data_IF_984953319033
#
_entry.id   IF_984953319033
#
_cell.length_a   1.000
_cell.length_b   1.000
_cell.length_c   1.000
_cell.angle_alpha   90.00
_cell.angle_beta   90.00
_cell.angle_gamma   90.00
#
_symmetry.space_group_name_H-M   'P 1'
#
loop_
_entity.id
_entity.type
_entity.pdbx_description
1 polymer ?
#
# COMPACT_ATOMS: atom_id res chain seq x y z
N UNK A 1 25.87 0.34 5.48
CA UNK A 1 24.90 -0.22 5.08
C UNK A 1 23.43 0.48 5.93
N UNK A 2 23.88 0.19 7.29
CA UNK A 2 22.32 0.38 7.94
C UNK A 2 21.70 1.96 7.45
N UNK A 3 22.08 2.71 7.28
CA UNK A 3 21.40 3.93 6.73
C UNK A 3 20.37 3.96 5.72
N UNK A 4 20.69 2.85 4.82
CA UNK A 4 19.92 2.92 3.81
C UNK A 4 18.88 1.71 3.94
N UNK A 5 18.78 0.72 4.70
CA UNK A 5 18.12 -0.30 5.34
C UNK A 5 17.32 0.19 6.33
N UNK A 6 16.92 1.55 7.15
CA UNK A 6 16.91 2.07 8.23
C UNK A 6 15.66 3.33 7.58
N UNK A 7 16.09 3.83 6.15
CA UNK A 7 15.60 4.91 5.64
C UNK A 7 14.25 3.68 4.85
N UNK A 8 14.62 2.80 4.14
CA UNK A 8 13.35 2.36 3.57
C UNK A 8 12.57 1.54 4.53
N UNK A 9 12.38 1.17 5.90
CA UNK A 9 11.77 0.82 6.41
C UNK A 9 10.95 1.52 7.02
N UNK A 10 11.68 2.82 7.35
CA UNK A 10 10.85 4.05 7.64
C UNK A 10 9.62 4.28 6.69
N UNK A 11 10.24 4.64 5.46
CA UNK A 11 9.48 4.92 4.25
C UNK A 11 8.18 4.19 3.68
N UNK A 12 8.67 2.76 4.18
CA UNK A 12 7.32 1.23 4.42
C UNK A 12 6.36 1.57 5.57
N UNK A 13 6.84 2.03 6.52
CA UNK A 13 5.98 2.00 7.37
C UNK A 13 4.96 3.13 7.60
N UNK A 14 5.54 4.28 7.11
CA UNK A 14 4.23 5.32 6.32
C UNK A 14 3.39 4.95 5.57
N UNK A 15 4.00 4.62 4.88
CA UNK A 15 2.89 4.08 3.69
C UNK A 15 1.40 2.58 4.40
N UNK A 16 2.38 1.95 5.44
CA UNK A 16 1.25 1.27 5.87
C UNK A 16 0.44 1.92 6.70
N UNK A 17 0.94 3.04 7.85
CA UNK A 17 0.12 3.66 8.41
C UNK A 17 -1.19 4.30 7.43
N UNK A 18 -0.69 5.30 6.17
CA UNK A 18 -1.56 5.46 5.34
C UNK A 18 -2.87 4.91 4.79
N UNK A 19 -2.39 3.10 4.75
CA UNK A 19 -3.17 2.45 4.12
C UNK A 19 -4.18 2.29 5.69
N UNK A 20 -3.48 2.01 6.54
CA UNK A 20 -4.53 1.85 7.52
C UNK A 20 -4.89 3.16 8.35
N UNK A 21 -4.97 4.02 8.01
CA UNK A 21 -5.34 5.22 8.25
C UNK A 21 -6.66 5.40 6.96
N UNK A 22 -6.42 4.96 5.68
CA UNK A 22 -7.71 5.09 4.94
C UNK A 22 -8.69 4.03 5.09
N UNK A 23 -8.51 2.74 5.72
CA UNK A 23 -9.35 1.35 5.88
C UNK A 23 -10.16 1.84 6.84
N UNK A 24 -9.33 2.74 8.00
CA UNK A 24 -9.94 3.12 9.04
C UNK A 24 -11.55 3.88 8.85
N UNK A 25 -10.85 5.39 7.88
CA UNK A 25 -11.61 6.08 7.25
C UNK A 25 -13.43 5.13 6.47
N UNK A 26 -12.68 4.56 5.78
CA UNK A 26 -13.70 3.80 5.02
C UNK A 26 -14.80 3.19 5.53
N UNK A 27 -13.82 2.12 7.24
CA UNK A 27 -14.82 1.15 7.73
C UNK A 27 -16.01 2.30 8.57
N UNK A 28 -15.52 3.88 8.99
CA UNK A 28 -15.86 4.64 9.70
C UNK A 28 -17.50 4.84 8.85
N UNK A 29 -17.13 5.21 8.14
CA UNK A 29 -17.79 5.63 6.67
C UNK A 29 -19.20 4.36 6.04
N UNK A 30 -19.09 3.31 6.16
CA UNK A 30 -19.36 2.16 6.49
C UNK A 30 -20.60 2.25 7.05
N UNK A 31 -20.34 1.91 8.74
CA UNK A 31 -21.09 2.56 9.74
C UNK A 31 -21.99 3.91 9.29
N UNK A 32 -21.37 4.62 9.19
CA UNK A 32 -22.21 6.10 9.06
C UNK A 32 -23.44 5.63 8.21
N UNK A 33 -23.19 5.28 7.09
CA UNK A 33 -24.12 4.66 5.97
C UNK A 33 -25.40 3.89 6.32
N UNK A 34 -24.67 2.75 6.69
CA UNK A 34 -25.68 1.85 7.60
C UNK A 34 -26.70 2.42 9.14
N UNK A 35 -26.35 3.34 9.80
CA UNK A 35 -26.95 4.32 10.76
C UNK A 35 -27.82 5.21 9.90
N UNK A 36 -27.56 5.82 8.80
CA UNK A 36 -28.21 6.64 8.06
C UNK A 36 -29.50 5.94 7.12
N UNK A 37 -28.60 4.40 6.64
CA UNK A 37 -29.79 3.76 6.05
C UNK A 37 -31.26 3.40 6.77
N UNK A 38 -30.90 3.37 8.03
CA UNK A 38 -31.95 3.08 8.49
C UNK A 38 -32.39 4.19 9.76
N UNK A 39 -31.76 5.67 9.78
CA UNK A 39 -32.67 6.44 10.01
C UNK A 39 -33.56 7.15 8.67
N UNK A 40 -32.91 7.06 7.61
CA UNK A 40 -34.08 7.10 6.40
C UNK A 40 -34.93 6.19 6.59
N UNK A 41 -34.81 5.03 6.71
CA UNK A 41 -36.18 4.02 7.16
C UNK A 41 -37.20 3.91 8.08
N UNK A 42 -36.74 4.83 9.06
CA UNK A 42 -37.33 5.63 10.39
C UNK A 42 -38.36 6.32 9.86
N UNK A 43 -37.57 7.47 9.51
CA UNK A 43 -38.35 8.75 8.74
C UNK A 43 -39.52 7.94 7.70
N UNK A 44 -38.84 7.11 6.63
CA UNK A 44 -40.14 6.57 5.95
C UNK A 44 -41.43 6.38 6.18
N UNK A 45 -41.13 5.32 7.71
CA UNK A 45 -41.98 4.60 8.26
C UNK A 45 -42.95 5.78 8.61
N UNK A 46 -42.57 6.60 9.51
CA UNK A 46 -43.32 7.94 10.07
C UNK A 46 -43.98 9.02 8.99
N UNK A 47 -43.28 8.90 7.87
CA UNK A 47 -44.46 9.29 6.56
C UNK A 47 -45.46 8.70 6.50
N UNK A 48 -45.21 7.52 6.34
CA UNK A 48 -46.09 6.78 5.62
C UNK A 48 -46.80 6.28 6.82
N UNK A 49 -47.01 6.46 8.01
CA UNK A 49 -47.94 6.44 9.15
C UNK A 49 -48.73 7.40 9.24
N UNK A 50 -48.28 8.65 9.18
CA UNK A 50 -48.46 9.99 9.12
C UNK A 50 -49.67 10.25 7.73
N UNK A 51 -49.53 9.72 6.78
CA UNK A 51 -50.41 9.42 5.44
C UNK A 51 -51.63 8.84 5.73
N UNK A 52 -51.29 7.63 5.90
CA UNK A 52 -52.44 6.66 6.84
C UNK A 52 -53.28 6.98 7.56
N UNK A 53 -52.82 7.94 8.88
CA UNK A 53 -53.40 8.84 9.94
C UNK A 53 -54.64 10.03 8.68
N UNK A 54 -53.78 10.75 8.08
CA UNK A 54 -54.42 11.47 7.64
C UNK A 54 -55.46 11.14 6.35
N UNK A 55 -55.23 10.05 6.03
CA UNK A 55 -56.60 9.58 5.23
C UNK A 55 -57.57 8.81 5.77
N UNK A 56 -57.34 8.21 7.39
CA UNK A 56 -58.34 8.18 8.43
C UNK A 56 -58.85 9.26 8.36
N UNK A 57 -58.29 9.98 9.05
CA UNK A 57 -58.97 11.43 9.61
C UNK A 57 -59.79 12.40 8.54
N UNK A 58 -59.28 12.04 7.29
CA UNK A 58 -60.62 12.59 6.45
C UNK A 58 -61.58 11.88 5.83
N UNK A 59 -61.63 10.35 5.86
CA UNK A 59 -62.98 9.33 6.52
C UNK A 59 -63.63 9.66 7.64
N UNK A 60 -63.05 10.27 8.88
CA UNK A 60 -63.66 10.01 9.85
C UNK A 60 -64.89 11.76 10.13
N UNK A 61 -63.86 12.90 9.23
CA UNK A 61 -64.52 14.06 9.25
C UNK A 61 -65.86 13.81 7.96
N UNK A 62 -65.86 13.05 6.88
CA UNK A 62 -66.86 12.70 6.20
C UNK A 62 -67.90 11.65 7.05
N UNK A 63 -67.68 11.31 8.56
CA UNK A 63 -68.79 10.57 9.23
C UNK A 63 -69.19 11.45 10.72
N UNK A 64 -68.43 12.60 10.38
CA UNK A 64 -68.76 13.56 11.20
C UNK A 64 -68.27 13.13 12.96
N UNK A 65 -66.93 12.40 12.93
CA UNK A 65 -65.93 11.87 14.00
C UNK A 65 -64.53 12.24 14.23
N UNK A 66 -64.45 13.32 12.92
CA UNK A 66 -63.20 14.21 13.48
C UNK A 66 -63.49 15.47 13.13
N UNK A 67 -62.61 16.32 13.15
CA UNK A 67 -62.75 17.85 13.15
C UNK A 67 -61.86 17.65 11.73
N UNK A 68 -61.45 19.22 11.19
CA UNK A 68 -60.80 19.99 10.16
C UNK A 68 -59.91 20.59 11.06
N UNK A 69 -60.11 20.82 12.18
CA UNK A 69 -58.70 20.69 13.27
C UNK A 69 -57.78 19.73 13.26
N UNK A 70 -58.11 18.58 13.70
CA UNK A 70 -57.81 16.98 13.54
C UNK A 70 -57.18 17.06 12.44
N UNK A 71 -57.64 17.26 10.92
CA UNK A 71 -56.64 17.22 9.73
C UNK A 71 -55.65 17.95 9.43
N UNK A 72 -55.75 19.32 10.45
CA UNK A 72 -54.98 20.25 10.07
C UNK A 72 -53.61 20.06 10.72
N UNK A 73 -53.67 19.20 11.97
CA UNK A 73 -52.43 18.82 13.10
C UNK A 73 -51.58 17.62 12.14
N UNK A 74 -52.69 16.79 11.66
CA UNK A 74 -51.96 15.44 11.14
C UNK A 74 -51.21 15.74 9.69
N UNK A 75 -51.91 16.95 8.98
CA UNK A 75 -51.06 17.61 7.95
C UNK A 75 -50.00 18.37 8.28
N UNK A 76 -49.86 19.31 9.47
CA UNK A 76 -48.40 19.81 9.86
C UNK A 76 -47.48 18.62 10.03
N UNK A 77 -47.84 17.93 11.11
CA UNK A 77 -47.13 16.20 11.24
C UNK A 77 -46.46 16.26 10.13
N UNK A 78 -47.31 15.51 9.32
CA UNK A 78 -46.82 14.62 7.72
C UNK A 78 -46.05 15.49 7.06
N UNK A 79 -46.12 17.33 6.97
CA UNK A 79 -45.38 18.44 6.10
C UNK A 79 -44.00 17.83 6.79
N UNK A 80 -43.57 17.82 8.33
CA UNK A 80 -42.59 18.02 9.62
C UNK A 80 -41.91 16.82 9.02
N UNK A 81 -42.55 15.44 8.29
CA UNK A 81 -42.29 14.13 8.60
C UNK A 81 -41.59 13.87 7.06
N UNK A 82 -42.15 14.33 6.15
CA UNK A 82 -41.63 14.94 4.65
C UNK A 82 -40.22 15.73 4.35
N UNK A 83 -40.10 16.51 5.27
CA UNK A 83 -38.68 17.69 5.24
C UNK A 83 -37.73 16.55 6.01
N UNK A 84 -37.96 15.91 7.05
CA UNK A 84 -36.97 15.24 7.58
C UNK A 84 -36.74 13.76 7.50
N UNK A 85 -37.56 13.28 6.09
CA UNK A 85 -36.89 12.54 5.36
C UNK A 85 -36.26 12.86 4.52
N UNK A 86 -36.57 14.23 3.43
CA UNK A 86 -35.62 14.91 2.41
C UNK A 86 -34.20 15.20 3.34
N UNK A 87 -34.29 15.78 4.42
CA UNK A 87 -32.99 15.47 5.36
C UNK A 87 -32.31 14.69 5.14
N UNK A 88 -32.83 13.65 5.55
CA UNK A 88 -32.60 12.15 5.85
C UNK A 88 -31.37 11.62 4.76
N UNK A 89 -32.57 11.54 3.26
CA UNK A 89 -32.29 11.16 2.85
C UNK A 89 -30.82 11.95 1.48
N UNK A 90 -31.05 13.13 1.56
CA UNK A 90 -29.40 14.22 1.32
C UNK A 90 -28.48 13.65 2.11
N UNK A 91 -28.46 13.57 3.26
CA UNK A 91 -27.32 13.54 3.88
C UNK A 91 -26.95 11.83 4.48
N UNK A 92 -27.79 10.62 3.50
CA UNK A 92 -27.73 9.52 2.86
C UNK A 92 -26.78 9.87 1.85
N UNK A 93 -27.10 10.19 0.93
CA UNK A 93 -26.06 10.27 -0.63
C UNK A 93 -25.30 11.30 -0.47
N UNK A 94 -25.05 12.11 0.51
CA UNK A 94 -23.72 12.65 0.55
C UNK A 94 -22.94 11.87 1.71
N UNK A 95 -22.84 11.20 2.59
CA UNK A 95 -22.30 9.92 3.22
C UNK A 95 -21.76 8.95 1.85
N UNK A 96 -22.91 8.36 1.29
CA UNK A 96 -22.32 7.09 -0.29
C UNK A 96 -21.72 7.95 -0.82
N UNK A 97 -21.47 8.94 -1.15
CA UNK A 97 -20.59 9.79 -1.85
C UNK A 97 -19.01 9.96 -1.31
N UNK A 98 -19.08 10.07 0.31
CA UNK A 98 -17.60 10.55 0.82
C UNK A 98 -17.41 9.04 1.02
N UNK A 99 -18.04 7.86 1.00
CA UNK A 99 -17.45 6.61 0.88
C UNK A 99 -17.14 5.92 -0.35
N UNK A 100 -17.59 6.38 -1.24
CA UNK A 100 -17.04 6.38 -3.17
C UNK A 100 -15.93 7.02 -2.77
N UNK A 101 -15.46 8.27 -2.38
CA UNK A 101 -13.92 8.54 -2.59
C UNK A 101 -13.15 8.26 -1.49
N UNK A 102 -13.46 7.75 -0.48
CA UNK A 102 -12.86 7.11 0.94
C UNK A 102 -12.27 5.77 0.14
N UNK A 103 -13.01 4.93 -0.22
CA UNK A 103 -12.92 3.60 -1.24
C UNK A 103 -11.84 3.60 -2.37
N UNK A 104 -11.59 5.06 -2.94
CA UNK A 104 -10.76 5.20 -4.01
C UNK A 104 -9.60 5.74 -3.68
N UNK A 105 -9.66 6.81 -2.42
CA UNK A 105 -7.97 6.88 -1.66
C UNK A 105 -7.89 5.53 -1.03
N UNK A 106 -8.15 4.54 -0.50
CA UNK A 106 -7.50 3.44 -0.47
C UNK A 106 -7.23 2.33 -1.36
N UNK A 107 -7.58 2.41 -2.70
CA UNK A 107 -7.47 1.96 -3.94
C UNK A 107 -6.15 2.76 -4.02
N UNK A 108 -5.65 3.78 -4.15
CA UNK A 108 -4.73 4.39 -4.16
C UNK A 108 -3.92 4.14 -3.30
N UNK A 109 -3.57 4.17 -1.96
CA UNK A 109 -2.78 4.25 -0.72
C UNK A 109 -2.34 2.79 -0.66
N UNK A 110 -2.98 1.90 -1.55
CA UNK A 110 -2.74 0.12 -1.46
C UNK A 110 -1.60 0.19 -2.99
N UNK A 111 -2.21 0.81 -3.84
CA UNK A 111 -1.38 0.88 -5.05
C UNK A 111 0.04 1.35 -4.86
N UNK A 112 0.29 2.42 -4.23
CA UNK A 112 1.56 3.41 -4.02
C UNK A 112 1.98 2.48 -2.87
N UNK A 113 1.40 1.74 -1.87
CA UNK A 113 2.06 0.60 -0.90
C UNK A 113 2.71 -0.35 -1.61
N UNK A 114 2.00 -0.86 -2.43
CA UNK A 114 2.73 -2.06 -3.36
C UNK A 114 3.82 -1.56 -4.15
N UNK A 115 3.99 -0.41 -4.63
CA UNK A 115 5.38 0.21 -5.72
C UNK A 115 6.13 0.30 -4.96
N UNK A 116 6.37 0.94 -3.66
CA UNK A 116 7.00 0.83 -3.02
C UNK A 116 7.77 -0.40 -2.48
N UNK A 117 6.60 -0.99 -1.91
CA UNK A 117 7.35 -2.60 -1.67
C UNK A 117 8.04 -2.83 -2.62
N UNK A 118 7.76 -3.12 -4.06
CA UNK A 118 8.46 -3.44 -4.56
C UNK A 118 9.68 -2.75 -5.13
N UNK A 119 10.08 -1.83 -4.69
CA UNK A 119 10.92 -0.39 -4.67
C UNK A 119 12.28 -0.93 -4.01
N UNK A 120 11.85 -0.86 -2.95
CA UNK A 120 12.35 -1.81 -1.40
C UNK A 120 13.15 -3.29 -1.64
N UNK A 121 12.37 -3.87 -2.43
CA UNK A 121 12.83 -5.32 -2.72
C UNK A 121 13.97 -5.44 -3.46
N UNK A 122 13.79 -4.44 -4.93
CA UNK A 122 14.69 -4.46 -5.67
C UNK A 122 15.81 -3.82 -5.02
N UNK A 123 16.01 -2.65 -4.32
CA UNK A 123 16.87 -2.09 -3.32
C UNK A 123 17.90 -3.13 -2.63
N UNK A 124 16.78 -4.29 -1.67
CA UNK A 124 17.60 -4.96 -0.81
C UNK A 124 18.07 -6.12 -1.72
N UNK A 125 17.54 -6.19 -2.84
CA UNK A 125 18.36 -7.56 -3.72
C UNK A 125 19.50 -6.77 -4.01
N UNK A 126 19.73 -5.24 -4.62
CA UNK A 126 21.00 -5.22 -5.20
C UNK A 126 22.27 -4.74 -3.94
N UNK A 127 22.03 -4.31 -2.72
CA UNK A 127 22.52 -4.49 -1.84
C UNK A 127 23.23 -5.88 -0.97
N UNK A 128 22.25 -6.82 -1.52
CA UNK A 128 22.39 -8.58 -1.23
C UNK A 128 23.58 -8.69 -1.80
N UNK A 129 23.30 -8.64 -3.47
CA UNK A 129 24.53 -9.05 -4.32
C UNK A 129 25.45 -7.88 -4.19
N UNK A 130 25.57 -7.20 -3.86
CA UNK A 130 26.79 -6.71 -3.60
C UNK A 130 27.60 -7.12 -2.59
N UNK A 131 26.90 -7.43 -1.18
CA UNK A 131 27.63 -7.91 0.09
C UNK A 131 28.38 -9.05 -0.60
N UNK A 132 27.34 -9.80 -0.85
CA UNK A 132 28.03 -11.21 -1.59
C UNK A 132 28.91 -11.03 -2.66
N UNK A 133 28.99 -10.41 -3.45
CA UNK A 133 30.40 -9.91 -4.74
C UNK A 133 31.49 -9.67 -3.71
N UNK A 134 31.53 -8.40 -2.66
CA UNK A 134 32.60 -8.34 -1.85
C UNK A 134 32.85 -9.45 -0.82
N UNK A 135 31.91 -10.61 -0.32
CA UNK A 135 32.49 -11.31 0.36
C UNK A 135 33.14 -12.23 -0.04
N UNK A 136 32.67 -12.48 -1.35
CA UNK A 136 33.26 -13.53 -2.77
C UNK A 136 34.78 -12.88 -2.54
N UNK A 137 35.12 -11.71 -3.35
CA UNK A 137 36.09 -10.76 -3.75
C UNK A 137 37.28 -11.42 -2.37
N UNK A 138 37.14 -10.57 -1.27
CA UNK A 138 37.74 -11.29 -0.34
C UNK A 138 37.90 -12.60 -0.08
N UNK A 139 37.58 -13.55 0.02
CA UNK A 139 37.79 -14.88 0.35
C UNK A 139 38.55 -15.33 -1.39
N UNK A 140 38.68 -14.61 -2.36
CA UNK A 140 39.73 -14.84 -3.42
C UNK A 140 40.18 -14.58 -3.07
N UNK A 141 41.04 -12.88 -2.82
CA UNK A 141 41.93 -12.28 -2.33
C UNK A 141 42.75 -12.86 -1.50
N UNK A 142 41.90 -13.80 -0.07
CA UNK A 142 42.34 -14.50 0.62
C UNK A 142 43.32 -15.54 0.14
N UNK A 143 42.28 -16.50 -0.77
CA UNK A 143 42.79 -17.40 -0.88
C UNK A 143 44.39 -17.57 -2.40
N UNK A 144 43.84 -16.34 -2.71
CA UNK A 144 45.09 -15.85 -3.76
C UNK A 144 46.38 -15.49 -2.87
N UNK A 145 46.52 -14.99 -2.25
CA UNK A 145 47.56 -14.15 -1.35
C UNK A 145 48.48 -15.54 -0.58
N UNK A 146 47.21 -16.67 0.13
CA UNK A 146 47.94 -17.49 0.88
C UNK A 146 48.42 -18.81 -0.18
N UNK A 147 47.74 -18.92 -1.24
CA UNK A 147 48.44 -19.39 -2.31
C UNK A 147 50.33 -18.91 -2.90
N UNK A 148 50.20 -17.84 -2.95
CA UNK A 148 51.32 -16.69 -3.42
C UNK A 148 51.99 -17.02 -2.30
N UNK A 149 52.08 -17.22 -1.30
CA UNK A 149 52.65 -16.90 -0.01
C UNK A 149 53.39 -18.35 0.27
N UNK A 150 52.38 -19.26 0.62
CA UNK A 150 53.18 -20.56 0.74
C UNK A 150 53.64 -21.39 -0.40
N UNK A 151 53.72 -20.86 -0.89
CA UNK A 151 54.33 -21.30 -2.32
C UNK A 151 55.10 -20.24 -3.32
N UNK A 152 55.98 -19.64 -3.13
CA UNK A 152 56.45 -18.98 -4.10
C UNK A 152 57.41 -19.27 -5.66
N UNK A 153 57.34 -20.83 -5.28
CA UNK A 153 58.24 -21.36 -6.56
C UNK A 153 57.45 -22.54 -7.01
N UNK A 154 56.58 -22.70 -6.78
CA UNK A 154 56.02 -24.39 -6.58
C UNK A 154 54.74 -24.64 -7.44
N UNK A 155 53.74 -23.91 -7.89
CA UNK A 155 52.88 -23.42 -8.32
C UNK A 155 52.72 -23.20 -9.79
N UNK A 156 53.72 -22.21 -10.18
CA UNK A 156 53.96 -21.54 -11.30
C UNK A 156 54.66 -22.06 -12.58
N UNK A 157 55.94 -22.68 -11.86
CA UNK A 157 57.02 -23.03 -13.20
C UNK A 157 56.47 -24.32 -13.66
N UNK A 158 55.18 -25.13 -13.26
CA UNK A 158 55.33 -26.17 -13.73
C UNK A 158 54.00 -25.65 -15.29
N UNK A 159 53.01 -24.88 -14.63
CA UNK A 159 52.22 -23.99 -15.72
C UNK A 159 52.93 -23.12 -16.90
N UNK A 160 53.96 -22.18 -16.29
CA UNK A 160 54.97 -21.60 -17.15
C UNK A 160 55.60 -22.98 -17.99
N UNK A 161 56.11 -24.17 -17.87
CA UNK A 161 57.23 -24.86 -18.36
C UNK A 161 55.77 -25.65 -19.66
N UNK A 162 54.75 -26.16 -19.31
CA UNK A 162 53.46 -27.17 -19.55
C UNK A 162 53.02 -25.50 -20.42
N UNK A 163 52.89 -24.42 -20.22
CA UNK A 163 52.70 -23.62 -21.66
C UNK A 163 53.52 -23.40 -22.28
N UNK A 164 54.95 -23.71 -22.48
CA UNK A 164 56.15 -23.07 -23.11
C UNK A 164 56.48 -21.98 -22.85
N UNK A 165 56.01 -21.18 -21.68
CA UNK A 165 55.93 -19.26 -22.01
C UNK A 165 57.86 -19.41 -21.00
N UNK A 166 58.45 -18.61 -22.02
CA UNK A 166 59.82 -18.52 -21.65
C UNK A 166 60.11 -17.12 -20.64
N UNK A 167 60.11 -16.81 -18.88
CA UNK A 167 60.24 -15.73 -18.35
C UNK A 167 61.84 -15.67 -18.07
N UNK A 168 62.28 -14.15 -18.41
CA UNK A 168 63.09 -13.54 -18.65
C UNK A 168 63.37 -13.68 -17.11
N UNK A 169 64.85 -13.56 -16.80
CA UNK A 169 65.29 -13.53 -15.34
C UNK A 169 65.59 -11.96 -15.40
N UNK A 170 64.80 -11.56 -14.36
CA UNK A 170 64.89 -10.20 -14.11
C UNK A 170 64.15 -9.28 -13.81
N UNK A 171 62.24 -9.59 -14.76
CA UNK A 171 61.47 -8.88 -14.61
C UNK A 171 60.45 -8.72 -12.91
N UNK A 172 60.11 -8.01 -12.63
CA UNK A 172 59.13 -8.26 -11.36
C UNK A 172 57.75 -8.67 -11.71
N UNK A 173 56.96 -9.24 -10.91
CA UNK A 173 55.81 -9.76 -10.73
C UNK A 173 54.83 -8.94 -11.54
N UNK A 174 54.82 -7.93 -12.03
CA UNK A 174 53.57 -6.86 -12.16
C UNK A 174 53.41 -7.30 -13.84
N UNK A 175 55.10 -7.09 -14.36
CA UNK A 175 54.75 -7.62 -15.98
C UNK A 175 54.46 -8.93 -16.49
N UNK A 176 54.03 -9.84 -15.97
CA UNK A 176 53.56 -11.20 -15.68
C UNK A 176 52.16 -11.09 -15.63
N UNK A 177 51.55 -10.59 -14.58
CA UNK A 177 50.00 -10.42 -14.49
C UNK A 177 49.71 -9.58 -16.06
N UNK A 178 50.35 -8.34 -16.26
CA UNK A 178 49.67 -8.07 -17.38
C UNK A 178 49.36 -8.50 -18.76
N UNK A 179 50.73 -9.41 -19.51
CA UNK A 179 51.05 -9.93 -20.43
C UNK A 179 49.78 -11.04 -20.42
N UNK A 180 49.47 -11.79 -19.00
CA UNK A 180 48.55 -12.57 -18.72
C UNK A 180 47.14 -11.96 -19.16
N UNK A 181 46.53 -11.05 -18.77
CA UNK A 181 45.61 -10.12 -19.26
C UNK A 181 45.24 -9.76 -20.62
N UNK A 182 46.36 -9.72 -21.29
CA UNK A 182 46.76 -9.60 -22.92
C UNK A 182 46.62 -10.86 -23.79
N UNK A 183 47.07 -12.04 -23.27
CA UNK A 183 46.55 -12.96 -23.91
C UNK A 183 45.35 -13.82 -23.88
N UNK A 184 44.85 -13.37 -22.66
CA UNK A 184 43.39 -14.25 -22.19
C UNK A 184 41.95 -13.48 -22.54
N UNK A 185 42.70 -11.79 -23.28
CA UNK A 185 41.76 -10.83 -23.33
C UNK A 185 40.73 -10.73 -22.02
N UNK A 186 41.35 -10.74 -20.83
CA UNK A 186 40.56 -10.24 -19.60
C UNK A 186 41.09 -8.74 -19.37
#
# INVERSE_FOLDING_TARGET
MESATVQTSSVLSEWREQVRAAQATRDNLIKQVETRTFQKAEAERLANGLEASRAEVITNIGRGSASEADLAKVKRELGKARDGLRDSTEILTSTEASLKEAELHLAQAVKSLKTEEDRAWRQASVLLIEKHRAEIQERYDEIYCSICLYQPGTLYLPLINALGLKVPQGEGFVRIKDRLAEQFNL
#
